data_IF_696812761518
#
_entry.id   IF_696812761518
#
_cell.length_a   1.000
_cell.length_b   1.000
_cell.length_c   1.000
_cell.angle_alpha   90.00
_cell.angle_beta   90.00
_cell.angle_gamma   90.00
#
_symmetry.space_group_name_H-M   'P 1'
#
loop_
_entity.id
_entity.type
_entity.pdbx_description
1 polymer ?
#
# COMPACT_ATOMS: atom_id res chain seq x y z
N UNK A 1 3.17 14.20 5.61
CA UNK A 1 4.09 14.46 6.54
C UNK A 1 4.80 15.82 7.47
N UNK A 2 4.09 17.11 7.00
CA UNK A 2 4.06 17.84 8.19
C UNK A 2 3.11 17.82 9.91
N UNK A 3 1.84 16.34 9.53
CA UNK A 3 1.40 16.75 10.70
C UNK A 3 2.11 15.42 11.13
N UNK A 4 2.62 14.96 10.70
CA UNK A 4 3.81 13.81 11.44
C UNK A 4 4.84 14.14 12.00
N UNK A 5 5.42 15.47 11.95
CA UNK A 5 6.62 16.08 12.39
C UNK A 5 5.91 16.84 13.68
N UNK A 6 5.06 17.46 13.23
CA UNK A 6 4.15 18.28 14.69
C UNK A 6 3.71 17.36 15.90
N UNK A 7 3.04 16.55 15.14
CA UNK A 7 2.58 15.12 16.07
C UNK A 7 4.00 14.46 16.73
N UNK A 8 5.43 14.40 16.20
CA UNK A 8 6.22 13.69 17.06
C UNK A 8 6.57 14.71 17.62
N UNK A 9 6.88 15.60 17.48
CA UNK A 9 7.60 17.23 18.34
C UNK A 9 6.78 17.18 19.37
N UNK A 10 5.47 16.94 19.54
CA UNK A 10 4.09 17.28 20.89
C UNK A 10 4.61 15.96 21.84
N UNK A 11 4.36 14.57 20.51
CA UNK A 11 3.87 13.43 21.68
C UNK A 11 4.43 12.63 21.95
N UNK A 12 5.55 12.62 20.46
CA UNK A 12 6.71 11.15 20.55
C UNK A 12 7.51 11.15 22.19
N UNK A 13 8.41 10.43 22.14
CA UNK A 13 9.33 9.71 22.99
C UNK A 13 10.40 10.80 23.18
N UNK A 14 11.08 11.24 24.32
CA UNK A 14 12.05 11.93 24.79
C UNK A 14 12.97 11.65 23.12
N UNK A 15 13.55 10.50 22.59
CA UNK A 15 14.48 10.00 21.79
C UNK A 15 13.18 10.59 20.18
N UNK A 16 12.22 10.29 20.26
CA UNK A 16 11.54 11.08 19.07
C UNK A 16 11.50 12.56 18.99
N UNK A 17 11.29 12.88 20.47
CA UNK A 17 11.72 14.64 20.11
C UNK A 17 12.82 15.29 19.79
N UNK A 18 14.04 14.62 20.12
CA UNK A 18 15.21 14.73 20.41
C UNK A 18 15.40 14.88 18.53
N UNK A 19 14.91 13.39 17.93
CA UNK A 19 15.51 13.49 16.61
C UNK A 19 14.46 14.41 16.04
N UNK A 20 13.52 14.30 15.84
CA UNK A 20 12.36 15.48 15.16
C UNK A 20 12.78 17.09 15.84
N UNK A 21 13.42 17.60 16.23
CA UNK A 21 12.97 18.66 17.08
C UNK A 21 13.70 19.51 15.67
N UNK A 22 14.12 19.64 15.47
CA UNK A 22 14.24 20.48 14.00
C UNK A 22 14.39 20.32 12.34
N UNK A 23 13.86 19.06 12.42
CA UNK A 23 13.72 17.76 11.57
C UNK A 23 13.18 18.76 10.09
N UNK A 24 13.37 19.16 9.26
CA UNK A 24 12.43 19.22 7.92
C UNK A 24 12.79 18.67 7.41
N UNK A 25 10.80 18.43 6.65
CA UNK A 25 9.92 17.75 5.63
C UNK A 25 11.53 17.12 4.74
N UNK A 26 12.01 17.89 4.03
CA UNK A 26 13.04 16.87 3.24
C UNK A 26 13.87 16.35 3.56
N UNK A 27 14.97 16.69 5.12
CA UNK A 27 15.32 15.95 5.40
C UNK A 27 14.56 14.36 6.10
N UNK A 28 13.27 14.70 6.51
CA UNK A 28 12.53 13.76 6.53
C UNK A 28 12.45 12.83 5.26
N UNK A 29 12.08 13.30 4.39
CA UNK A 29 12.32 12.08 2.80
C UNK A 29 13.50 11.63 3.08
N UNK A 30 14.53 12.85 2.98
CA UNK A 30 15.93 11.79 2.59
C UNK A 30 16.24 10.83 3.86
N UNK A 31 15.88 10.57 5.37
CA UNK A 31 15.70 9.58 5.88
C UNK A 31 15.00 8.66 5.83
N UNK A 32 13.56 8.73 5.45
CA UNK A 32 13.16 7.58 5.05
C UNK A 32 13.13 6.78 3.66
N UNK A 33 14.17 7.36 3.12
CA UNK A 33 15.01 6.78 1.90
C UNK A 33 16.39 5.78 2.62
N UNK A 34 16.78 6.51 3.33
CA UNK A 34 18.15 6.38 3.58
C UNK A 34 18.09 5.12 4.72
N UNK A 35 17.60 5.17 5.53
CA UNK A 35 17.40 4.13 6.70
C UNK A 35 16.62 3.26 7.24
N UNK A 36 16.25 2.88 5.60
CA UNK A 36 15.49 1.52 5.09
C UNK A 36 16.47 0.27 5.94
N UNK A 37 15.57 -0.55 6.41
CA UNK A 37 16.07 -2.03 5.97
C UNK A 37 16.45 -2.30 4.54
N UNK A 38 17.58 -2.93 4.34
CA UNK A 38 17.44 -3.79 3.14
C UNK A 38 16.81 -4.98 2.87
N UNK A 39 16.02 -5.74 3.97
CA UNK A 39 15.04 -6.31 4.37
C UNK A 39 14.23 -6.49 5.40
N UNK A 40 12.41 -6.41 5.01
CA UNK A 40 12.01 -6.13 6.24
C UNK A 40 10.19 -6.98 6.15
N UNK A 41 9.97 -8.33 6.76
CA UNK A 41 8.85 -9.06 5.93
C UNK A 41 8.55 -9.86 6.96
N UNK A 42 7.27 -10.49 6.74
CA UNK A 42 6.75 -11.37 7.43
C UNK A 42 6.18 -11.36 8.86
N UNK A 43 5.23 -12.16 9.61
CA UNK A 43 4.61 -11.82 10.48
C UNK A 43 5.27 -11.31 11.75
N UNK A 44 6.92 -11.87 11.79
CA UNK A 44 7.76 -11.01 13.10
C UNK A 44 9.01 -10.29 12.49
N UNK A 45 8.64 -9.76 11.42
CA UNK A 45 9.47 -8.67 11.17
C UNK A 45 10.89 -8.68 11.14
N UNK A 46 11.13 -9.93 10.07
CA UNK A 46 12.67 -10.45 9.55
C UNK A 46 12.97 -9.62 9.04
N UNK A 47 14.27 -8.95 9.15
CA UNK A 47 14.60 -7.98 8.90
C UNK A 47 16.38 -8.53 8.20
N UNK A 48 17.14 -7.21 7.51
CA UNK A 48 18.73 -7.37 7.36
C UNK A 48 18.48 -5.79 7.15
N UNK A 49 19.63 -5.47 7.59
CA UNK A 49 20.07 -4.12 7.86
C UNK A 49 21.07 -3.42 7.09
N UNK A 50 21.42 -2.59 6.36
CA UNK A 50 22.51 -2.21 5.63
C UNK A 50 24.21 -2.17 5.78
N UNK A 51 24.19 -2.89 7.87
CA UNK A 51 25.28 -3.24 8.31
C UNK A 51 24.99 -4.97 7.60
N UNK A 52 24.15 -5.49 7.37
CA UNK A 52 24.03 -7.13 7.21
C UNK A 52 23.93 -7.81 7.73
N UNK A 53 23.67 -7.20 9.68
CA UNK A 53 22.66 -7.74 10.71
C UNK A 53 21.66 -8.21 10.42
N UNK A 54 21.16 -9.44 10.99
CA UNK A 54 20.06 -9.78 10.69
C UNK A 54 19.45 -9.95 11.83
N UNK A 55 18.08 -10.26 12.26
CA UNK A 55 17.34 -10.61 12.96
C UNK A 55 15.88 -10.66 12.70
N UNK A 56 15.11 -10.77 14.09
CA UNK A 56 13.70 -11.08 13.95
C UNK A 56 13.16 -9.85 15.13
N UNK A 57 12.00 -9.97 15.14
CA UNK A 57 11.08 -8.82 16.10
C UNK A 57 12.04 -7.44 16.74
N UNK A 58 11.36 -7.12 18.10
CA UNK A 58 12.13 -6.16 18.13
C UNK A 58 11.87 -4.65 18.14
N UNK A 59 11.40 -4.40 16.96
CA UNK A 59 10.94 -3.22 15.93
C UNK A 59 10.05 -2.39 16.33
N UNK A 60 9.44 -3.02 17.26
CA UNK A 60 8.08 -2.32 18.34
C UNK A 60 9.02 -1.42 19.27
N UNK A 61 9.98 -1.93 19.38
CA UNK A 61 10.50 -1.07 21.08
C UNK A 61 11.83 0.50 20.13
N UNK A 62 11.86 0.55 18.85
CA UNK A 62 12.65 1.56 18.05
C UNK A 62 12.02 2.88 18.06
N UNK A 63 13.15 3.96 19.04
CA UNK A 63 12.36 5.44 19.28
C UNK A 63 11.44 5.54 20.85
N UNK A 64 11.68 4.16 21.08
CA UNK A 64 11.34 4.31 22.79
C UNK A 64 12.19 4.13 23.66
N UNK A 65 11.93 4.24 24.91
CA UNK A 65 13.52 4.04 25.92
C UNK A 65 13.91 2.64 26.00
N UNK A 66 13.06 1.69 25.66
CA UNK A 66 13.23 0.23 25.38
C UNK A 66 14.35 -0.40 24.02
N UNK A 67 14.23 0.76 23.45
CA UNK A 67 15.54 0.91 21.85
C UNK A 67 16.49 -0.05 22.14
N UNK A 68 17.34 -1.00 21.58
CA UNK A 68 18.28 -1.79 21.86
C UNK A 68 19.47 -1.67 20.48
N UNK A 69 20.65 -1.85 20.68
CA UNK A 69 21.55 -1.84 19.25
C UNK A 69 20.94 -3.48 19.07
N UNK A 70 21.06 -3.16 17.23
CA UNK A 70 21.25 -2.92 16.40
C UNK A 70 19.81 -2.02 15.60
N UNK A 71 18.25 -2.00 16.82
CA UNK A 71 17.65 -1.08 16.37
C UNK A 71 17.34 -0.15 17.25
N UNK A 72 17.90 0.88 16.83
CA UNK A 72 17.83 2.11 17.58
C UNK A 72 17.64 3.24 16.64
N UNK A 73 16.76 3.97 17.14
CA UNK A 73 16.13 5.12 16.16
C UNK A 73 17.06 5.85 15.20
N UNK A 74 18.44 6.32 15.85
CA UNK A 74 19.04 7.35 14.91
C UNK A 74 19.70 6.00 13.55
N UNK A 75 19.50 4.86 13.71
CA UNK A 75 20.14 4.18 12.67
C UNK A 75 19.13 3.64 11.58
N UNK A 76 17.89 3.30 12.53
CA UNK A 76 16.53 2.58 11.50
C UNK A 76 15.77 3.10 11.42
N UNK A 77 14.15 3.24 10.74
CA UNK A 77 13.23 3.57 10.56
C UNK A 77 12.02 2.99 11.86
N UNK A 78 11.59 4.17 12.63
CA UNK A 78 10.41 3.39 13.31
C UNK A 78 9.16 2.99 13.03
N UNK A 79 8.63 2.24 13.67
CA UNK A 79 7.29 1.70 13.28
C UNK A 79 6.73 2.75 12.02
N UNK A 80 6.34 3.73 12.81
CA UNK A 80 5.14 5.40 12.75
C UNK A 80 6.55 5.67 10.80
N UNK A 81 7.80 5.80 11.26
CA UNK A 81 8.15 6.20 9.75
C UNK A 81 8.09 5.35 8.99
N UNK A 82 7.94 3.91 9.05
CA UNK A 82 8.06 2.80 8.12
C UNK A 82 6.71 2.52 7.48
N UNK A 83 5.50 3.18 7.98
CA UNK A 83 4.16 3.49 7.92
C UNK A 83 4.49 4.62 6.85
N UNK A 84 4.78 5.47 7.41
CA UNK A 84 4.79 7.11 6.62
C UNK A 84 5.91 6.38 5.10
N UNK A 85 6.80 6.19 5.10
CA UNK A 85 7.85 5.55 3.99
C UNK A 85 7.03 4.89 2.88
N UNK A 86 5.67 3.74 3.42
CA UNK A 86 5.24 3.74 2.72
C UNK A 86 3.89 4.25 1.64
N UNK A 87 4.53 5.55 1.75
CA UNK A 87 3.92 6.41 0.67
C UNK A 87 5.05 6.93 -0.63
N UNK A 88 6.32 6.73 -0.22
CA UNK A 88 6.78 6.97 -0.99
C UNK A 88 7.89 5.92 -1.91
N UNK A 89 7.50 6.10 -3.29
CA UNK A 89 7.96 5.39 -4.54
C UNK A 89 9.08 5.78 -4.88
N UNK A 90 9.76 5.08 -5.48
CA UNK A 90 11.16 5.23 -6.66
C UNK A 90 11.01 4.66 -7.93
N UNK A 91 11.25 5.51 -8.96
CA UNK A 91 11.32 4.77 -10.28
C UNK A 91 12.41 5.37 -10.65
N UNK A 92 12.85 4.50 -11.74
CA UNK A 92 14.30 4.80 -12.81
C UNK A 92 14.27 3.91 -14.07
N UNK A 93 15.01 4.24 -14.83
CA UNK A 93 15.09 3.73 -15.73
C UNK A 93 15.94 1.93 -15.78
N UNK A 94 15.77 0.94 -16.62
CA UNK A 94 16.14 -0.73 -16.18
C UNK A 94 16.20 -1.02 -17.11
N UNK A 95 18.34 -1.41 -17.59
CA UNK A 95 18.38 -2.37 -18.53
C UNK A 95 17.85 -3.72 -18.19
N UNK A 96 16.63 -4.38 -19.18
CA UNK A 96 16.09 -5.74 -18.69
C UNK A 96 16.65 -6.59 -19.16
N UNK A 97 17.02 -7.82 -18.36
CA UNK A 97 17.63 -8.85 -19.02
C UNK A 97 17.33 -9.78 -18.94
N UNK A 98 16.10 -10.11 -19.00
CA UNK A 98 14.96 -11.21 -19.01
C UNK A 98 13.51 -10.62 -19.33
N UNK A 99 12.64 -11.78 -19.01
CA UNK A 99 11.49 -11.32 -19.34
C UNK A 99 10.48 -10.43 -17.84
N UNK A 100 11.75 -11.06 -16.85
CA UNK A 100 10.75 -10.86 -15.42
C UNK A 100 10.04 -11.60 -14.60
N UNK A 101 10.00 -12.99 -15.43
CA UNK A 101 8.91 -14.23 -14.68
C UNK A 101 9.90 -14.33 -13.19
N UNK A 102 8.59 -14.89 -12.85
CA UNK A 102 8.86 -14.86 -11.47
C UNK A 102 10.03 -15.82 -11.14
N UNK A 103 10.04 -16.73 -11.84
CA UNK A 103 11.14 -17.95 -11.60
C UNK A 103 12.26 -17.72 -12.49
N UNK A 104 12.49 -16.75 -13.60
CA UNK A 104 13.66 -16.69 -14.16
C UNK A 104 15.18 -16.76 -13.01
N UNK A 105 15.18 -15.87 -12.50
CA UNK A 105 16.07 -16.90 -11.36
C UNK A 105 17.83 -15.48 -11.97
N UNK A 106 16.79 -14.76 -12.75
CA UNK A 106 18.41 -13.39 -13.02
C UNK A 106 18.86 -14.06 -14.43
N UNK A 107 18.48 -15.41 -15.24
CA UNK A 107 19.08 -15.91 -16.08
C UNK A 107 18.68 -14.87 -17.51
N UNK A 108 19.09 -15.25 -18.17
CA UNK A 108 19.09 -14.03 -19.45
C UNK A 108 18.26 -14.66 -20.38
N UNK A 109 17.37 -14.05 -21.02
CA UNK A 109 16.37 -14.06 -22.41
C UNK A 109 17.19 -13.78 -23.53
N UNK A 110 17.47 -15.36 -24.39
CA UNK A 110 17.76 -14.99 -25.72
C UNK A 110 17.21 -14.15 -26.56
N UNK A 111 16.22 -13.86 -26.62
CA UNK A 111 15.14 -13.35 -27.78
C UNK A 111 13.78 -12.74 -27.34
N UNK A 112 13.08 -11.65 -27.66
CA UNK A 112 11.98 -11.02 -26.99
C UNK A 112 11.58 -10.52 -25.90
N UNK A 113 12.98 -9.79 -25.40
CA UNK A 113 12.40 -8.57 -24.46
C UNK A 113 12.74 -7.27 -24.45
N UNK A 114 11.88 -7.16 -23.73
CA UNK A 114 12.29 -5.59 -23.59
C UNK A 114 13.13 -5.03 -22.72
N UNK A 115 13.95 -4.51 -23.44
CA UNK A 115 15.76 -4.16 -23.32
C UNK A 115 15.79 -2.76 -22.17
N UNK A 116 15.14 -2.32 -22.82
CA UNK A 116 14.63 -0.59 -21.69
C UNK A 116 13.55 -0.75 -21.25
N UNK A 117 12.96 -0.37 -19.67
CA UNK A 117 11.96 -0.20 -18.98
C UNK A 117 12.12 1.13 -18.36
N UNK A 118 11.31 1.38 -17.36
CA UNK A 118 11.30 2.10 -16.38
C UNK A 118 10.68 1.56 -15.21
N UNK A 119 11.43 1.26 -14.42
CA UNK A 119 10.82 0.24 -13.12
C UNK A 119 10.30 1.17 -12.00
N UNK A 120 9.03 1.37 -11.60
CA UNK A 120 8.61 1.90 -10.61
C UNK A 120 8.28 1.02 -9.35
N UNK A 121 9.13 1.17 -8.34
CA UNK A 121 9.25 0.56 -6.83
C UNK A 121 8.16 1.12 -6.32
N UNK A 122 6.85 0.68 -6.40
CA UNK A 122 5.89 0.41 -5.42
C UNK A 122 5.77 -0.15 -4.23
N UNK A 123 4.90 0.68 -3.22
CA UNK A 123 4.55 -0.36 -1.48
C UNK A 123 3.16 -0.47 -1.45
N UNK A 124 2.28 -1.45 -1.65
CA UNK A 124 1.24 -1.51 -1.22
C UNK A 124 1.34 -1.81 0.21
N UNK A 125 -0.29 -2.08 0.73
CA UNK A 125 -0.50 -2.35 1.91
C UNK A 125 -0.33 -3.65 2.60
N UNK A 126 0.43 -3.49 3.48
CA UNK A 126 0.72 -4.54 4.57
C UNK A 126 -0.30 -5.08 6.20
N UNK A 127 -0.88 -6.36 6.30
CA UNK A 127 -1.36 -7.02 6.68
C UNK A 127 -1.00 -7.78 7.70
N UNK A 128 0.09 -8.40 7.45
CA UNK A 128 0.77 -9.38 8.06
C UNK A 128 1.41 -9.58 9.32
N UNK A 129 2.08 -8.43 10.32
CA UNK A 129 2.32 -7.60 10.92
C UNK A 129 0.53 -7.32 11.88
N UNK A 130 -0.34 -7.65 13.04
CA UNK A 130 -1.11 -7.65 13.69
C UNK A 130 -1.15 -6.49 14.09
N UNK A 131 -1.66 -5.55 14.16
CA UNK A 131 -1.98 -3.93 14.74
C UNK A 131 -0.77 -3.25 14.60
N UNK A 132 -0.04 -3.27 13.46
CA UNK A 132 0.74 -2.06 13.06
C UNK A 132 0.67 -2.32 11.22
N UNK A 133 1.14 -1.19 11.03
CA UNK A 133 1.42 -0.26 9.77
C UNK A 133 -0.46 -0.12 9.30
N UNK A 134 -0.87 -1.10 7.72
CA UNK A 134 -2.46 -0.77 7.44
C UNK A 134 -3.06 -1.20 7.94
N UNK A 135 -2.64 -2.58 9.15
CA UNK A 135 -3.87 -3.18 9.55
C UNK A 135 -3.85 -2.16 10.91
N UNK A 136 -3.59 -1.05 11.43
CA UNK A 136 -4.16 -0.51 12.22
C UNK A 136 -5.24 0.80 11.99
N UNK A 137 -5.43 0.58 10.51
CA UNK A 137 -6.59 1.96 9.92
C UNK A 137 -7.67 1.41 9.48
N UNK A 138 -7.07 -0.12 8.58
CA UNK A 138 -8.10 -1.00 7.86
C UNK A 138 -8.94 -1.87 8.35
N UNK A 139 -8.09 -2.48 9.63
CA UNK A 139 -8.94 -3.71 10.54
C UNK A 139 -9.32 -3.08 11.45
N UNK A 140 -10.60 -3.61 11.75
CA UNK A 140 -11.28 -2.97 13.36
C UNK A 140 -11.68 -4.88 14.15
N UNK A 141 -10.98 -4.19 14.46
CA UNK A 141 -10.72 -5.84 15.73
C UNK A 141 -11.31 -5.00 17.71
N UNK A 142 -11.50 -6.24 18.02
CA UNK A 142 -12.06 -5.77 19.61
C UNK A 142 -10.40 -5.88 20.30
N UNK A 143 -9.65 -6.63 20.21
CA UNK A 143 -7.99 -5.91 20.77
C UNK A 143 -8.08 -4.83 20.68
N UNK A 144 -7.83 -4.44 19.43
CA UNK A 144 -7.24 -2.97 18.45
C UNK A 144 -7.85 -1.83 18.77
N UNK A 145 -9.32 -2.30 18.58
CA UNK A 145 -10.08 -0.42 18.11
C UNK A 145 -10.78 -0.69 19.54
N UNK A 146 -10.76 0.26 20.32
CA UNK A 146 -11.27 0.72 21.84
C UNK A 146 -10.19 1.54 21.97
N UNK A 147 -11.04 2.21 22.82
CA UNK A 147 -11.17 4.00 23.24
C UNK A 147 -9.77 4.35 24.43
N UNK A 148 -9.56 3.28 24.89
CA UNK A 148 -7.68 3.47 25.52
C UNK A 148 -6.81 2.97 24.70
N UNK A 149 -6.86 2.62 23.15
CA UNK A 149 -6.11 2.69 22.08
C UNK A 149 -5.95 4.08 21.23
N UNK A 150 -7.17 4.66 21.38
CA UNK A 150 -6.91 6.13 21.07
C UNK A 150 -8.03 6.06 19.78
N UNK A 151 -8.81 4.77 19.71
CA UNK A 151 -9.54 4.67 18.42
C UNK A 151 -11.66 5.28 18.79
N UNK A 152 -12.33 6.09 17.90
CA UNK A 152 -13.55 6.27 18.76
C UNK A 152 -13.30 7.42 18.43
N UNK A 153 -14.77 8.48 19.26
CA UNK A 153 -14.42 9.98 19.00
C UNK A 153 -14.04 10.48 20.12
N UNK A 154 -12.86 11.19 20.53
CA UNK A 154 -12.60 11.89 21.60
C UNK A 154 -14.15 13.13 21.43
N UNK A 155 -14.49 13.41 22.77
CA UNK A 155 -15.68 14.44 22.72
C UNK A 155 -15.28 15.90 21.86
N UNK A 156 -15.98 16.06 20.92
CA UNK A 156 -15.52 17.34 20.18
C UNK A 156 -15.14 16.26 18.38
N UNK A 157 -15.77 17.04 17.50
CA UNK A 157 -15.27 16.93 16.27
C UNK A 157 -14.69 17.91 15.74
N UNK A 158 -12.80 17.31 16.35
CA UNK A 158 -12.21 18.36 16.12
C UNK A 158 -11.20 17.63 14.65
N UNK A 159 -10.67 18.52 14.21
CA UNK A 159 -9.45 17.97 12.95
C UNK A 159 -7.62 17.68 13.91
N UNK A 160 -7.12 16.94 13.11
CA UNK A 160 -6.06 16.84 13.69
C UNK A 160 -4.86 17.61 14.45
N UNK A 161 -5.63 18.77 13.29
CA UNK A 161 -4.60 20.19 13.49
C UNK A 161 -5.31 20.78 14.77
N UNK A 162 -6.64 20.89 15.05
CA UNK A 162 -6.69 21.64 16.21
C UNK A 162 -7.18 20.77 16.94
N UNK A 163 -6.75 19.15 17.48
CA UNK A 163 -6.32 18.72 18.44
C UNK A 163 -4.98 18.94 18.50
N UNK A 164 -4.22 18.72 17.89
CA UNK A 164 -2.68 19.37 17.97
C UNK A 164 -2.55 20.83 18.46
N UNK A 165 -3.33 21.55 18.08
CA UNK A 165 -3.20 23.35 18.62
C UNK A 165 -3.70 23.39 19.49
N UNK A 166 -4.57 22.59 20.17
CA UNK A 166 -5.49 23.18 21.49
C UNK A 166 -5.64 22.31 22.46
N UNK A 167 -4.50 21.51 23.12
CA UNK A 167 -4.67 21.13 24.16
C UNK A 167 -3.14 20.56 24.75
N UNK A 168 -2.81 21.65 25.71
CA UNK A 168 -2.02 21.58 26.52
C UNK A 168 -1.83 20.89 27.56
N UNK A 169 -2.69 19.68 27.39
CA UNK A 169 -2.53 17.86 28.27
C UNK A 169 -1.64 16.59 27.78
N UNK A 170 -0.76 16.94 28.91
CA UNK A 170 0.30 15.29 28.60
C UNK A 170 -0.78 14.61 28.53
N UNK A 171 -2.14 14.06 28.33
CA UNK A 171 -2.21 12.98 28.33
C UNK A 171 -2.27 11.89 27.26
N UNK A 172 -1.39 10.70 27.39
CA UNK A 172 -1.40 9.73 27.05
C UNK A 172 -2.27 9.11 26.15
N UNK A 173 -3.96 8.99 26.37
CA UNK A 173 -5.17 8.87 25.94
C UNK A 173 -5.08 9.86 24.78
N UNK A 174 -4.52 11.13 24.81
CA UNK A 174 -5.26 11.99 23.38
C UNK A 174 -3.70 11.80 22.98
N UNK A 175 -2.65 11.72 23.37
CA UNK A 175 -1.53 11.41 22.37
C UNK A 175 -2.27 10.11 21.10
N UNK A 176 -3.02 9.14 22.11
CA UNK A 176 -3.10 7.54 21.22
C UNK A 176 -4.08 8.16 19.96
N UNK A 177 -5.15 9.19 20.46
CA UNK A 177 -6.30 9.50 19.59
C UNK A 177 -6.05 10.45 18.48
N UNK A 178 -4.91 11.50 18.88
CA UNK A 178 -4.49 12.49 17.82
C UNK A 178 -3.81 11.64 16.76
N UNK A 179 -2.64 10.22 16.85
CA UNK A 179 -2.24 9.12 15.89
C UNK A 179 -3.48 8.69 15.34
N UNK A 180 -4.46 8.63 16.22
CA UNK A 180 -5.86 7.86 15.37
C UNK A 180 -6.58 8.74 13.86
N UNK A 181 -6.72 9.60 14.47
CA UNK A 181 -6.90 10.95 13.48
C UNK A 181 -6.10 11.51 12.52
N UNK A 182 -4.74 11.63 12.90
CA UNK A 182 -3.74 11.99 11.99
C UNK A 182 -4.39 11.16 10.22
N UNK A 183 -4.70 9.76 10.78
CA UNK A 183 -4.61 8.69 9.42
C UNK A 183 -6.17 8.63 9.14
N UNK A 184 -6.91 8.85 10.18
CA UNK A 184 -8.36 9.09 10.03
C UNK A 184 -8.78 10.43 8.76
N UNK A 185 -7.88 11.45 9.31
CA UNK A 185 -8.17 12.56 8.28
C UNK A 185 -7.56 12.39 6.79
N UNK A 186 -6.22 11.50 6.74
CA UNK A 186 -5.53 11.62 5.55
C UNK A 186 -6.89 10.54 4.24
N UNK A 187 -7.27 9.52 5.21
CA UNK A 187 -8.45 8.49 4.96
C UNK A 187 -9.50 9.62 4.60
N UNK A 188 -10.19 10.60 5.37
CA UNK A 188 -11.35 11.26 5.53
C UNK A 188 -12.42 10.56 5.46
N UNK A 189 -11.88 9.53 6.56
CA UNK A 189 -13.10 8.43 7.15
C UNK A 189 -13.01 9.02 8.70
N UNK A 190 -14.04 8.00 8.92
CA UNK A 190 -14.07 8.04 10.99
C UNK A 190 -13.26 6.83 11.44
N UNK A 191 -12.74 7.31 12.57
CA UNK A 191 -11.74 6.22 13.09
C UNK A 191 -12.73 5.37 14.60
N UNK A 192 -13.51 4.23 14.39
CA UNK A 192 -14.56 3.68 15.14
C UNK A 192 -13.95 3.03 15.72
N UNK A 193 -14.47 2.73 17.10
CA UNK A 193 -14.33 1.54 18.05
C UNK A 193 -14.50 0.39 17.45
N UNK A 194 -14.43 -0.81 18.16
CA UNK A 194 -15.27 -2.36 17.15
C UNK A 194 -16.49 -2.49 17.82
N UNK A 195 -17.08 -1.50 18.73
CA UNK A 195 -17.93 -1.81 19.89
C UNK A 195 -18.84 -0.89 19.20
N UNK A 196 -18.52 0.11 18.55
CA UNK A 196 -19.21 1.28 17.70
C UNK A 196 -19.73 0.88 16.39
N UNK A 197 -19.14 0.49 16.18
CA UNK A 197 -19.09 0.08 14.52
C UNK A 197 -20.16 -1.01 14.28
N UNK A 198 -19.84 -2.33 15.31
CA UNK A 198 -20.83 -3.42 15.26
C UNK A 198 -21.93 -3.49 15.87
N UNK A 199 -22.02 -2.18 16.42
CA UNK A 199 -23.57 -1.65 16.66
C UNK A 199 -24.23 -1.11 15.46
N UNK A 200 -23.48 -0.32 15.03
CA UNK A 200 -24.03 0.58 13.41
C UNK A 200 -24.25 -0.65 12.91
N UNK A 201 -23.74 -1.22 12.52
CA UNK A 201 -24.11 -2.69 11.69
C UNK A 201 -24.86 -3.55 11.94
N UNK A 202 -25.21 -3.95 13.05
CA UNK A 202 -26.05 -4.93 13.63
C UNK A 202 -26.10 -6.02 13.20
N UNK A 203 -23.71 -6.52 13.14
CA UNK A 203 -23.64 -7.54 12.65
C UNK A 203 -23.55 -7.74 11.16
N UNK A 204 -24.23 -7.34 10.59
CA UNK A 204 -24.48 -7.76 9.04
C UNK A 204 -22.96 -6.81 8.36
N UNK A 205 -22.62 -7.69 7.22
CA UNK A 205 -21.55 -7.33 6.50
C UNK A 205 -21.75 -6.46 5.05
N UNK A 206 -21.42 -5.53 4.34
CA UNK A 206 -21.80 -4.77 3.39
C UNK A 206 -20.62 -4.53 2.42
N UNK A 207 -21.14 -4.10 1.33
CA UNK A 207 -19.70 -3.71 0.19
C UNK A 207 -18.50 -2.95 1.11
N UNK A 208 -18.75 -2.40 2.12
CA UNK A 208 -17.94 -1.49 2.87
C UNK A 208 -17.41 -2.21 3.61
N UNK A 209 -18.45 -2.43 4.60
CA UNK A 209 -16.99 -3.83 6.06
C UNK A 209 -17.49 -5.13 5.63
N UNK A 210 -16.15 -5.32 5.40
CA UNK A 210 -16.51 -7.09 5.31
C UNK A 210 -15.72 -7.60 6.20
N UNK A 211 -16.37 -9.00 7.04
CA UNK A 211 -16.69 -9.35 7.99
C UNK A 211 -15.08 -10.75 7.59
N UNK A 212 -13.89 -10.40 8.31
CA UNK A 212 -12.68 -11.30 8.26
C UNK A 212 -13.34 -12.88 8.56
N UNK A 213 -12.68 -13.58 8.29
CA UNK A 213 -13.22 -15.15 8.94
C UNK A 213 -12.30 -15.29 9.95
N UNK A 214 -10.85 -14.85 10.22
CA UNK A 214 -10.55 -15.23 11.61
C UNK A 214 -10.41 -14.27 12.72
N UNK A 215 -10.87 -14.20 13.51
CA UNK A 215 -11.01 -13.55 14.80
C UNK A 215 -11.94 -12.03 15.04
N UNK A 216 -12.95 -12.72 13.68
CA UNK A 216 -14.24 -11.96 13.91
C UNK A 216 -14.13 -10.43 13.64
N UNK A 217 -13.41 -9.76 13.14
CA UNK A 217 -12.39 -8.52 12.90
C UNK A 217 -13.21 -8.08 11.27
N UNK A 218 -13.62 -6.69 11.57
CA UNK A 218 -14.34 -6.35 10.16
C UNK A 218 -12.87 -5.41 9.21
N UNK A 219 -12.78 -5.57 8.27
CA UNK A 219 -12.18 -5.22 6.74
C UNK A 219 -13.33 -3.89 6.70
N UNK A 220 -12.03 -2.52 6.36
CA UNK A 220 -12.64 -1.81 5.96
C UNK A 220 -12.53 -1.34 4.43
N UNK A 221 -12.89 -1.96 3.09
CA UNK A 221 -12.82 -1.59 1.79
C UNK A 221 -13.24 -0.08 1.53
N UNK A 222 -13.34 0.99 2.35
CA UNK A 222 -13.24 2.26 1.85
C UNK A 222 -11.80 2.65 2.30
N UNK A 223 -11.37 2.17 3.37
CA UNK A 223 -10.20 2.88 3.66
C UNK A 223 -8.88 2.53 2.69
N UNK A 224 -8.74 1.05 2.76
CA UNK A 224 -8.43 0.11 1.50
C UNK A 224 -8.00 0.70 0.32
N UNK A 225 -9.52 1.30 -0.36
CA UNK A 225 -9.74 1.77 -1.36
C UNK A 225 -8.62 3.29 -1.60
N UNK A 226 -9.08 4.03 -0.74
CA UNK A 226 -8.46 5.44 -0.47
C UNK A 226 -7.10 5.20 -0.43
N UNK A 227 -6.47 3.90 0.23
CA UNK A 227 -4.65 3.48 0.10
C UNK A 227 -4.27 3.41 -1.20
N UNK A 228 -5.16 2.69 -1.93
CA UNK A 228 -4.56 2.50 -3.59
C UNK A 228 -5.33 2.97 -4.37
N UNK A 229 -5.93 4.62 -4.39
CA UNK A 229 -6.01 5.32 -4.83
C UNK A 229 -4.32 6.27 -4.75
N UNK A 230 -4.47 6.13 -3.97
CA UNK A 230 -2.54 7.08 -3.39
C UNK A 230 -1.26 6.34 -4.34
N UNK A 231 -1.92 5.03 -4.79
CA UNK A 231 -1.06 4.03 -5.40
C UNK A 231 -1.01 4.17 -6.70
N UNK A 232 -2.20 3.80 -6.84
CA UNK A 232 -3.02 3.98 -8.33
C UNK A 232 -2.23 4.96 -8.94
N UNK A 233 -2.77 6.55 -8.60
CA UNK A 233 -2.29 7.70 -9.23
C UNK A 233 -1.48 7.96 -9.25
N UNK A 234 -0.26 7.71 -7.93
CA UNK A 234 1.32 8.27 -8.46
C UNK A 234 1.58 7.28 -9.80
N UNK A 235 1.59 6.12 -9.59
CA UNK A 235 2.29 5.15 -10.27
C UNK A 235 1.56 5.30 -12.16
N UNK A 236 0.69 5.73 -11.96
CA UNK A 236 -0.37 6.31 -13.53
C UNK A 236 0.50 7.81 -14.03
N UNK A 237 0.41 9.04 -12.71
CA UNK A 237 1.22 9.96 -12.96
C UNK A 237 2.73 9.97 -12.99
N UNK A 238 3.17 9.08 -12.31
CA UNK A 238 4.79 8.64 -12.73
C UNK A 238 5.13 7.87 -14.50
N UNK A 239 4.23 6.78 -14.42
CA UNK A 239 4.62 6.75 -15.84
C UNK A 239 4.07 7.49 -17.21
N UNK A 240 2.43 8.44 -16.79
CA UNK A 240 2.60 9.41 -17.92
C UNK A 240 3.69 10.81 -18.29
N UNK A 241 4.41 11.03 -16.96
CA UNK A 241 5.35 11.87 -17.16
C UNK A 241 6.94 11.68 -17.51
N UNK A 242 6.91 9.81 -17.76
CA UNK A 242 8.19 9.35 -18.14
C UNK A 242 8.02 8.92 -19.69
N UNK A 243 6.50 9.10 -20.23
CA UNK A 243 6.16 9.22 -21.49
C UNK A 243 7.16 9.49 -22.70
N UNK A 244 8.10 10.66 -22.24
CA UNK A 244 8.11 11.91 -23.26
C UNK A 244 7.73 11.76 -24.60
N UNK A 245 6.47 11.47 -24.78
CA UNK A 245 5.84 11.97 -25.89
C UNK A 245 5.38 10.33 -27.19
N UNK A 246 5.66 9.36 -26.18
CA UNK A 246 5.99 8.11 -26.79
C UNK A 246 4.56 7.69 -25.95
N UNK A 247 3.98 6.62 -26.13
CA UNK A 247 2.95 5.74 -26.06
C UNK A 247 3.60 4.69 -24.67
N UNK A 248 2.56 4.75 -23.56
CA UNK A 248 2.96 3.91 -22.51
C UNK A 248 2.53 2.58 -21.95
N UNK A 249 2.68 1.48 -22.10
CA UNK A 249 2.39 0.44 -21.65
C UNK A 249 3.15 0.20 -20.41
N UNK A 250 1.52 -0.12 -19.17
CA UNK A 250 1.99 0.12 -18.04
C UNK A 250 1.32 -1.60 -17.47
N UNK A 251 3.01 -2.25 -17.03
CA UNK A 251 2.10 -3.58 -16.17
C UNK A 251 2.67 -3.30 -14.81
N UNK A 252 1.41 -3.09 -14.28
CA UNK A 252 1.26 -3.22 -12.92
C UNK A 252 1.14 -5.06 -12.51
N UNK A 253 2.08 -5.10 -11.07
CA UNK A 253 2.48 -6.11 -10.64
C UNK A 253 1.81 -5.87 -9.29
N UNK A 254 0.97 -6.88 -8.91
CA UNK A 254 0.58 -6.99 -7.43
C UNK A 254 0.72 -6.38 -5.79
N UNK A 255 0.80 -4.93 -5.71
CA UNK A 255 1.62 -4.31 -4.69
C UNK A 255 0.73 -4.51 -3.44
N UNK A 256 1.70 -5.53 -2.50
CA UNK A 256 0.77 -5.49 -1.40
C UNK A 256 -0.03 -7.03 -1.31
N UNK A 257 -0.71 -7.55 -2.52
CA UNK A 257 -1.45 -8.38 -3.09
C UNK A 257 -1.10 -10.03 -2.42
N UNK A 258 0.30 -10.16 -2.52
CA UNK A 258 0.82 -11.21 -2.65
C UNK A 258 0.62 -11.66 -0.81
N UNK A 259 1.78 -11.93 0.11
CA UNK A 259 1.70 -12.60 1.21
C UNK A 259 1.01 -11.51 2.16
N UNK A 260 1.44 -10.11 1.77
CA UNK A 260 0.73 -8.79 2.65
C UNK A 260 -1.02 -8.85 2.91
N UNK A 261 -1.26 -9.74 1.71
CA UNK A 261 -3.13 -9.32 2.24
C UNK A 261 -3.61 -10.24 3.30
N UNK A 262 -4.62 -10.02 3.91
CA UNK A 262 -5.06 -10.62 4.95
C UNK A 262 -6.60 -11.60 4.12
N UNK A 263 -7.57 -11.12 3.09
CA UNK A 263 -8.43 -11.53 2.54
C UNK A 263 -8.06 -11.57 1.10
N UNK A 264 -9.05 -12.81 0.60
CA UNK A 264 -9.12 -12.72 -1.49
C UNK A 264 -10.18 -11.14 -1.69
N UNK A 265 -10.93 -10.79 -1.46
CA UNK A 265 -11.74 -9.34 -1.47
C UNK A 265 -10.35 -8.41 -2.26
N UNK A 266 -9.51 -8.20 -1.72
CA UNK A 266 -8.82 -7.18 -1.86
C UNK A 266 -8.26 -7.07 -2.96
N UNK A 267 -8.15 -8.27 -3.87
CA UNK A 267 -7.40 -8.23 -4.99
C UNK A 267 -8.95 -7.21 -6.59
N UNK A 268 -10.00 -7.62 -6.19
CA UNK A 268 -10.83 -7.27 -6.23
C UNK A 268 -11.24 -5.67 -6.45
N UNK A 269 -11.21 -5.14 -4.99
CA UNK A 269 -11.05 -3.63 -4.90
C UNK A 269 -9.86 -2.87 -5.23
N UNK A 270 -8.89 -3.66 -5.29
CA UNK A 270 -7.24 -3.20 -5.56
C UNK A 270 -8.04 -2.87 -7.35
N UNK A 271 -8.24 -3.99 -8.26
CA UNK A 271 -8.48 -4.04 -9.57
C UNK A 271 -9.24 -2.77 -9.90
N UNK A 272 -10.62 -3.19 -9.45
CA UNK A 272 -11.76 -1.77 -9.39
C UNK A 272 -11.03 -0.59 -9.15
N UNK A 273 -10.40 -0.37 -7.88
CA UNK A 273 -9.71 1.03 -7.54
C UNK A 273 -8.93 2.05 -8.69
N UNK A 274 -7.96 0.73 -9.51
CA UNK A 274 -6.90 1.22 -10.63
C UNK A 274 -8.21 1.80 -12.07
N UNK A 275 -9.31 0.90 -12.22
CA UNK A 275 -10.20 0.82 -13.52
C UNK A 275 -10.23 2.08 -12.75
N UNK A 276 -11.75 2.53 -12.13
CA UNK A 276 -11.76 3.70 -11.39
C UNK A 276 -11.01 4.95 -11.40
N UNK A 277 -10.07 4.86 -11.15
CA UNK A 277 -8.83 6.07 -11.52
C UNK A 277 -8.34 6.17 -12.72
N UNK A 278 -7.94 5.29 -13.27
CA UNK A 278 -7.87 5.77 -15.09
C UNK A 278 -8.83 6.29 -15.43
N UNK A 279 -10.28 6.11 -15.26
CA UNK A 279 -11.45 6.72 -15.84
C UNK A 279 -11.61 7.77 -15.51
N UNK A 280 -11.55 8.23 -14.32
CA UNK A 280 -11.48 9.82 -13.75
C UNK A 280 -10.12 10.51 -13.78
N UNK A 281 -8.81 10.00 -14.31
CA UNK A 281 -7.91 10.68 -14.85
C UNK A 281 -7.68 10.61 -16.34
N UNK A 282 -8.68 9.81 -17.51
CA UNK A 282 -8.86 9.67 -18.84
C UNK A 282 -10.00 11.41 -19.25
N UNK A 283 -11.05 11.25 -18.10
CA UNK A 283 -11.97 12.38 -17.83
C UNK A 283 -11.19 13.95 -17.84
N UNK A 284 -10.52 13.89 -16.86
CA UNK A 284 -9.47 14.64 -16.53
C UNK A 284 -8.40 15.13 -17.44
N UNK A 285 -8.09 14.44 -18.20
CA UNK A 285 -7.04 14.75 -19.26
C UNK A 285 -5.96 14.61 -18.87
N UNK A 286 -5.07 14.25 -17.92
CA UNK A 286 -4.48 14.03 -17.40
C UNK A 286 -3.78 12.49 -17.43
N UNK A 287 -4.00 11.64 -18.58
CA UNK A 287 -3.21 10.58 -18.89
C UNK A 287 -3.44 10.53 -20.74
N UNK A 288 -2.78 11.20 -21.55
CA UNK A 288 -2.47 11.57 -23.06
C UNK A 288 -1.71 9.81 -23.82
N UNK A 289 -0.48 9.60 -23.01
CA UNK A 289 0.72 8.68 -23.32
C UNK A 289 -0.14 7.55 -22.81
N UNK A 290 -0.42 6.86 -21.79
CA UNK A 290 -0.98 5.41 -21.25
C UNK A 290 -1.86 4.83 -22.41
N UNK A 291 -1.48 4.08 -22.94
CA UNK A 291 -2.21 3.20 -24.06
C UNK A 291 -2.61 2.05 -23.46
N UNK A 292 -2.22 1.42 -22.98
CA UNK A 292 -1.88 -0.23 -22.09
C UNK A 292 -1.77 0.13 -20.62
N UNK A 293 -2.89 -1.07 -20.45
CA UNK A 293 -2.75 -1.43 -18.60
C UNK A 293 -2.37 -2.62 -18.59
N UNK A 294 -1.51 -3.53 -18.13
CA UNK A 294 -1.77 -4.68 -17.96
C UNK A 294 -1.48 -5.37 -16.11
N UNK A 295 -2.88 -5.92 -15.65
CA UNK A 295 -2.94 -6.48 -14.44
C UNK A 295 -1.91 -7.93 -14.33
N UNK A 296 -0.54 -7.75 -14.16
CA UNK A 296 0.07 -9.42 -13.95
C UNK A 296 -0.01 -9.71 -12.69
N UNK A 297 -0.06 -11.36 -12.87
CA UNK A 297 -0.21 -12.07 -11.55
C UNK A 297 -1.14 -11.85 -10.67
N UNK A 298 -2.24 -11.29 -10.85
CA UNK A 298 -3.84 -10.48 -9.98
C UNK A 298 -4.47 -11.54 -10.13
N UNK A 299 -5.21 -12.30 -9.68
CA UNK A 299 -6.20 -13.38 -9.13
C UNK A 299 -7.13 -12.48 -8.86
N UNK A 300 -8.42 -12.13 -9.87
CA UNK A 300 -9.36 -11.54 -9.09
C UNK A 300 -10.77 -12.92 -8.86
N UNK A 301 -11.94 -12.36 -8.34
CA UNK A 301 -13.23 -13.25 -9.24
C UNK A 301 -13.80 -12.93 -10.23
N UNK A 302 -15.00 -13.92 -9.97
CA UNK A 302 -15.41 -13.94 -11.42
C UNK A 302 -16.06 -12.84 -12.00
N UNK A 303 -16.80 -12.11 -10.62
CA UNK A 303 -17.33 -11.25 -11.22
C UNK A 303 -16.54 -9.95 -11.56
N UNK A 304 -15.32 -9.49 -11.13
CA UNK A 304 -14.29 -8.70 -11.82
C UNK A 304 -14.03 -9.24 -12.94
N UNK A 305 -13.16 -9.97 -13.21
CA UNK A 305 -12.84 -10.71 -14.47
C UNK A 305 -14.28 -10.44 -15.54
N UNK A 306 -15.37 -11.08 -15.34
CA UNK A 306 -16.35 -10.83 -16.29
C UNK A 306 -16.03 -9.14 -16.49
N UNK A 307 -15.85 -8.20 -16.28
CA UNK A 307 -15.96 -6.58 -16.83
C UNK A 307 -14.81 -6.61 -17.80
N UNK A 308 -13.66 -7.78 -18.06
CA UNK A 308 -13.18 -8.31 -19.37
C UNK A 308 -13.83 -9.31 -20.06
N UNK A 309 -13.96 -8.88 -21.42
CA UNK A 309 -14.26 -9.79 -22.54
C UNK A 309 -12.93 -10.30 -22.97
N UNK A 310 -13.81 -11.64 -22.86
CA UNK A 310 -12.59 -13.05 -23.86
C UNK A 310 -12.65 -12.98 -25.02
N UNK A 311 -11.14 -12.93 -25.63
CA UNK A 311 -10.89 -12.94 -26.88
C UNK A 311 -10.30 -13.93 -27.44
N UNK A 312 -10.82 -14.94 -27.32
CA UNK A 312 -10.10 -16.30 -27.75
C UNK A 312 -10.49 -16.33 -28.91
N UNK A 313 -10.15 -16.03 -29.66
CA UNK A 313 -10.05 -16.46 -31.21
C UNK A 313 -9.12 -17.20 -31.65
N UNK A 314 -7.67 -16.55 -31.27
CA UNK A 314 -6.35 -17.54 -30.79
C UNK A 314 -5.91 -18.25 -29.39
N UNK A 315 -5.84 -19.30 -30.10
CA UNK A 315 -5.72 -20.84 -28.82
C UNK A 315 -4.39 -20.68 -27.96
N UNK A 316 -3.28 -19.69 -28.19
CA UNK A 316 -2.82 -19.40 -27.45
C UNK A 316 -2.73 -17.88 -26.46
N UNK A 317 -3.61 -16.94 -26.63
CA UNK A 317 -3.58 -16.15 -26.17
C UNK A 317 -5.09 -16.02 -24.94
N UNK A 318 -4.35 -16.20 -23.51
CA UNK A 318 -5.41 -16.55 -21.96
C UNK A 318 -5.91 -15.36 -21.79
N UNK A 319 -5.55 -14.20 -22.58
CA UNK A 319 -5.96 -12.82 -22.25
C UNK A 319 -7.41 -12.09 -22.10
N UNK A 320 -7.51 -11.52 -21.43
CA UNK A 320 -8.90 -10.56 -21.42
C UNK A 320 -8.91 -9.29 -20.96
N UNK A 321 -9.40 -8.65 -22.03
CA UNK A 321 -9.64 -7.71 -22.98
C UNK A 321 -10.74 -6.70 -22.24
N UNK A 322 -10.14 -5.13 -21.85
CA UNK A 322 -11.28 -4.62 -21.72
C UNK A 322 -11.01 -3.27 -21.82
N UNK A 323 -11.85 -2.37 -23.01
CA UNK A 323 -11.52 -1.21 -23.90
C UNK A 323 -12.40 -0.20 -22.83
N UNK A 324 -11.20 0.74 -22.62
CA UNK A 324 -12.01 1.94 -21.91
C UNK A 324 -11.70 3.24 -23.24
N UNK A 325 -12.52 3.11 -23.88
CA UNK A 325 -12.95 3.65 -24.93
C UNK A 325 -13.27 5.69 -23.69
N UNK A 326 -12.76 7.04 -24.54
CA UNK A 326 -12.37 8.08 -24.20
C UNK A 326 -12.16 8.56 -25.37
N UNK A 327 -12.99 9.88 -25.92
CA UNK A 327 -13.00 10.57 -26.57
C UNK A 327 -11.97 11.88 -27.26
N UNK A 328 -11.29 11.97 -25.67
CA UNK A 328 -10.83 13.30 -25.27
C UNK A 328 -9.37 12.32 -25.68
N UNK A 329 -8.78 11.12 -25.19
CA UNK A 329 -7.63 10.82 -25.23
C UNK A 329 -7.05 11.03 -27.22
N UNK A 330 -5.86 11.15 -27.01
CA UNK A 330 -5.25 11.47 -27.86
C UNK A 330 -5.11 10.02 -29.14
N UNK A 331 -5.20 8.58 -28.69
CA UNK A 331 -5.71 7.32 -29.63
C UNK A 331 -7.37 6.68 -29.15
N UNK A 332 -8.25 7.75 -28.84
CA UNK A 332 -9.19 7.70 -28.60
C UNK A 332 -9.97 6.70 -27.70
N UNK A 333 -9.20 5.64 -27.46
CA UNK A 333 -9.11 4.60 -26.74
C UNK A 333 -7.60 4.31 -25.63
N UNK A 334 -8.11 3.97 -24.35
CA UNK A 334 -7.02 3.18 -23.54
C UNK A 334 -7.27 2.13 -23.37
N UNK A 335 -6.57 0.92 -23.79
CA UNK A 335 -7.05 -0.47 -23.63
C UNK A 335 -6.64 -1.31 -22.45
N UNK A 336 -6.96 -2.03 -21.84
CA UNK A 336 -6.96 -2.55 -20.34
C UNK A 336 -6.93 -4.00 -20.69
N UNK A 337 -5.53 -5.08 -20.15
CA UNK A 337 -5.52 -6.32 -20.13
C UNK A 337 -5.48 -7.06 -18.84
N UNK A 338 -6.34 -8.03 -18.72
CA UNK A 338 -5.76 -9.27 -17.75
C UNK A 338 -5.20 -10.17 -18.29
N UNK A 339 -3.77 -10.39 -18.11
CA UNK A 339 -3.30 -11.94 -19.02
C UNK A 339 -3.48 -13.04 -17.54
N UNK A 340 -4.68 -14.23 -18.16
CA UNK A 340 -4.55 -14.91 -16.89
C UNK A 340 -3.76 -16.45 -17.03
N UNK A 341 -3.17 -15.91 -18.04
CA UNK A 341 -1.72 -16.84 -17.86
C UNK A 341 -1.03 -16.91 -19.49
N UNK A 342 0.45 -16.59 -19.32
CA UNK A 342 1.24 -17.91 -19.46
C UNK A 342 2.54 -17.80 -19.15
N UNK A 343 3.49 -18.23 -18.10
CA UNK A 343 3.87 -19.72 -18.01
C UNK A 343 3.46 -20.33 -16.78
N UNK A 344 2.25 -21.37 -17.10
CA UNK A 344 2.15 -21.96 -15.83
C UNK A 344 3.46 -23.25 -16.73
N UNK A 345 4.28 -24.10 -16.13
CA UNK A 345 4.64 -25.36 -16.24
C UNK A 345 4.22 -26.19 -14.85
N UNK A 346 3.51 -27.38 -15.26
CA UNK A 346 2.66 -28.28 -14.76
C UNK A 346 3.03 -28.55 -12.98
N UNK A 347 2.03 -28.57 -12.35
CA UNK A 347 2.13 -29.30 -10.88
C UNK A 347 2.80 -30.80 -11.13
N UNK A 348 3.91 -30.85 -10.98
CA UNK A 348 5.27 -32.05 -10.60
C UNK A 348 4.74 -32.12 -8.90
N UNK A 349 4.03 -32.71 -8.73
CA UNK A 349 3.95 -33.78 -7.53
C UNK A 349 5.01 -34.89 -7.49
N UNK A 350 6.45 -34.68 -6.89
CA UNK A 350 6.87 -35.76 -6.16
C UNK A 350 8.05 -35.03 -5.67
N UNK A 351 8.17 -36.03 -3.77
CA UNK A 351 8.98 -35.67 -2.96
C UNK A 351 10.44 -36.19 -3.52
N UNK A 352 11.39 -36.26 -2.10
CA UNK A 352 11.27 -36.36 -0.77
C UNK A 352 12.26 -35.48 -0.03
N UNK A 353 12.36 -35.39 1.48
CA UNK A 353 12.74 -35.18 2.44
C UNK A 353 13.21 -33.49 2.71
#
# INVERSE_FOLDING_TARGET
MAHFLIYKREHGSSIEKELYRDMTIPELIDRLLLKRAVSFMGARDAYMLMSGKKGVDGWENVGTPAETEPLVLKDVLSYDEIKLSAFLFVSGPTECINSGSRRNCGVLDDDDIEKEAIIIGAIGPRFKRLNRMDYEDMVISKTQNTAERGYGEHEAPTRCMDVLRHTYTRDASLAKHAWRQLWAELYQVHSYTYEELSARLAGAASDRYVKLPRGGAWFDNEVYYKRICILAETVLLEAEGRARGRSVFLNVVGCGLGVWKISPHQTDVYVLTFLERIRAMLDEEALDHITDVNFAYIGTSKSVTALFADRSEDKESAAKIMFLKNERHPKGTCIMFFFLSIIDIPNSRDSPV
#
